data_IF_815842404275
#
_entry.id   IF_815842404275
#
_cell.length_a   1.000
_cell.length_b   1.000
_cell.length_c   1.000
_cell.angle_alpha   90.00
_cell.angle_beta   90.00
_cell.angle_gamma   90.00
#
_symmetry.space_group_name_H-M   'P 1'
#
loop_
_entity.id
_entity.type
_entity.pdbx_description
1 polymer ?
#
# COMPACT_ATOMS: atom_id res chain seq x y z
N UNK A 1 9.34 28.80 -26.21
CA UNK A 1 8.79 28.65 -25.97
C UNK A 1 8.78 27.59 -25.49
N UNK A 2 8.73 28.00 -25.39
CA UNK A 2 8.46 27.26 -25.09
C UNK A 2 7.92 26.55 -24.85
N UNK A 3 7.92 26.67 -24.62
CA UNK A 3 7.75 26.04 -24.09
C UNK A 3 7.21 25.06 -24.42
N UNK A 4 7.59 24.97 -24.31
CA UNK A 4 6.92 23.77 -24.11
C UNK A 4 6.86 23.16 -23.58
N UNK A 5 6.98 23.20 -23.39
CA UNK A 5 6.77 22.70 -22.78
C UNK A 5 6.18 22.26 -22.33
N UNK A 6 6.67 22.08 -22.42
CA UNK A 6 5.95 21.44 -22.00
C UNK A 6 5.60 21.15 -21.51
N UNK A 7 5.03 20.75 -21.64
CA UNK A 7 4.30 20.42 -21.08
C UNK A 7 3.46 20.19 -21.50
N UNK A 8 3.04 20.43 -21.18
CA UNK A 8 2.70 20.10 -20.96
C UNK A 8 1.73 19.32 -21.07
N UNK A 9 1.76 19.86 -21.79
CA UNK A 9 1.09 19.40 -21.19
C UNK A 9 1.00 18.60 -20.91
N UNK A 10 0.65 18.52 -21.38
CA UNK A 10 -0.30 17.70 -21.10
C UNK A 10 0.55 16.62 -20.31
N UNK A 11 1.44 17.00 -19.62
CA UNK A 11 2.46 16.09 -18.81
C UNK A 11 1.80 15.27 -18.16
N UNK A 12 1.89 13.86 -18.33
CA UNK A 12 1.21 12.81 -16.91
C UNK A 12 0.94 13.69 -15.80
N UNK A 13 0.23 13.37 -14.78
CA UNK A 13 0.28 13.65 -14.09
C UNK A 13 1.18 12.93 -13.19
N UNK A 14 1.57 14.57 -11.75
CA UNK A 14 2.36 13.75 -10.32
C UNK A 14 1.71 12.26 -10.33
N UNK A 15 2.84 11.08 -9.78
CA UNK A 15 2.39 10.13 -9.24
C UNK A 15 1.84 10.55 -7.68
N UNK A 16 0.52 9.80 -7.58
CA UNK A 16 -0.34 10.48 -6.51
C UNK A 16 -0.23 9.31 -5.36
N UNK A 17 -0.64 9.64 -3.94
CA UNK A 17 -1.15 8.55 -3.31
C UNK A 17 -2.36 9.00 -2.49
N UNK A 18 -3.76 8.48 -2.21
CA UNK A 18 -4.91 8.83 -1.54
C UNK A 18 -4.57 7.46 -0.64
N UNK A 19 -5.21 8.05 1.18
CA UNK A 19 -5.40 7.51 2.66
C UNK A 19 -6.50 8.13 2.95
N UNK A 20 -7.07 7.02 3.31
CA UNK A 20 -8.93 7.63 3.74
C UNK A 20 -8.89 6.25 4.91
N UNK A 21 -9.55 6.55 6.19
CA UNK A 21 -9.99 5.33 7.10
C UNK A 21 -11.10 4.90 6.37
N UNK A 22 -11.62 3.83 6.52
CA UNK A 22 -12.57 2.80 6.20
C UNK A 22 -13.30 3.32 7.33
N UNK A 23 -14.85 3.49 6.65
CA UNK A 23 -15.77 4.09 7.51
C UNK A 23 -16.04 3.22 9.06
N UNK A 24 -15.91 1.81 8.91
CA UNK A 24 -15.91 1.24 10.24
C UNK A 24 -14.97 1.37 10.91
N UNK A 25 -13.55 2.31 10.51
CA UNK A 25 -12.60 2.09 11.62
C UNK A 25 -11.57 0.90 11.51
N UNK A 26 -11.58 0.58 10.87
CA UNK A 26 -10.83 -1.07 10.72
C UNK A 26 -10.07 -0.90 9.73
N UNK A 27 -9.63 0.18 9.32
CA UNK A 27 -8.68 0.27 8.49
C UNK A 27 -8.16 1.36 7.41
N UNK A 28 -7.50 1.02 6.29
CA UNK A 28 -7.27 2.15 5.89
C UNK A 28 -7.52 2.00 4.32
N UNK A 29 -8.33 2.76 3.34
CA UNK A 29 -8.28 3.35 1.53
C UNK A 29 -7.75 3.46 0.79
N UNK A 30 -6.60 2.76 0.46
CA UNK A 30 -5.15 3.38 -0.42
C UNK A 30 -5.56 3.23 -1.72
N UNK A 31 -5.41 4.76 -2.50
CA UNK A 31 -5.39 4.30 -3.67
C UNK A 31 -4.20 5.36 -4.50
N UNK A 32 -4.17 5.07 -5.60
CA UNK A 32 -3.37 5.65 -6.51
C UNK A 32 -2.03 5.15 -6.58
N UNK A 33 -0.71 5.32 -6.29
CA UNK A 33 0.44 4.01 -6.61
C UNK A 33 1.41 4.64 -6.04
N UNK A 34 2.12 3.25 -5.50
CA UNK A 34 3.31 3.50 -4.34
C UNK A 34 4.69 3.55 -5.30
N UNK A 35 5.47 4.28 -5.59
CA UNK A 35 6.74 4.45 -5.88
C UNK A 35 7.34 5.53 -5.44
N UNK A 36 8.53 5.76 -5.94
CA UNK A 36 9.46 6.73 -5.17
C UNK A 36 9.16 7.73 -4.24
N UNK A 37 8.01 8.62 -5.47
CA UNK A 37 7.95 10.03 -4.74
C UNK A 37 6.38 9.89 -3.79
N UNK A 38 5.68 8.65 -3.78
CA UNK A 38 4.54 8.29 -2.90
C UNK A 38 5.16 7.35 -1.45
N UNK A 39 6.49 7.05 -1.29
CA UNK A 39 6.97 5.83 -0.53
C UNK A 39 6.74 6.25 0.59
N UNK A 40 6.65 7.82 1.33
CA UNK A 40 7.32 8.28 2.64
C UNK A 40 5.59 8.15 2.84
N UNK A 41 4.66 8.55 2.20
CA UNK A 41 2.88 8.69 2.69
C UNK A 41 2.93 6.88 2.44
N UNK A 42 2.96 5.90 1.96
CA UNK A 42 2.57 4.59 2.08
C UNK A 42 3.30 4.32 3.27
N UNK A 43 4.53 4.36 3.64
CA UNK A 43 5.25 3.68 4.75
C UNK A 43 4.50 4.74 6.08
N UNK A 44 4.03 5.72 6.04
CA UNK A 44 3.39 6.17 7.18
C UNK A 44 1.89 5.54 7.38
N UNK A 45 1.46 5.37 6.36
CA UNK A 45 0.12 4.58 6.45
C UNK A 45 0.38 3.33 6.92
N UNK A 46 1.23 2.50 6.54
CA UNK A 46 1.96 1.10 7.51
C UNK A 46 2.07 1.25 8.96
N UNK A 47 3.01 2.50 8.79
CA UNK A 47 3.35 2.98 10.62
C UNK A 47 1.81 3.05 11.28
N UNK A 48 0.70 3.47 10.80
CA UNK A 48 -0.40 3.72 11.80
C UNK A 48 -0.91 2.79 11.44
N UNK A 49 -1.00 1.52 10.50
CA UNK A 49 -1.66 0.12 10.56
C UNK A 49 -0.76 -0.20 11.84
N UNK A 50 0.17 -0.07 11.79
CA UNK A 50 1.07 -1.19 12.63
C UNK A 50 0.80 -0.81 14.26
N UNK A 51 0.58 0.53 14.35
CA UNK A 51 0.69 0.79 15.95
C UNK A 51 -0.92 0.96 16.34
N UNK A 52 -2.20 0.89 15.22
CA UNK A 52 -3.50 0.41 15.71
C UNK A 52 -3.37 -0.74 16.81
N UNK A 53 -4.31 -0.80 17.96
CA UNK A 53 -4.32 -1.64 18.39
C UNK A 53 -5.95 -3.07 18.24
N UNK A 54 -5.63 -2.84 17.19
CA UNK A 54 -6.49 -3.59 16.51
C UNK A 54 -5.70 -5.24 16.06
N UNK A 55 -6.57 -6.63 16.19
CA UNK A 55 -6.19 -7.71 15.81
C UNK A 55 -5.82 -7.84 14.42
N UNK A 56 -7.49 -7.14 13.95
CA UNK A 56 -6.91 -7.30 11.94
C UNK A 56 -6.90 -6.29 11.65
N UNK A 57 -5.98 -5.34 11.26
CA UNK A 57 -6.32 -4.47 10.38
C UNK A 57 -6.36 -4.68 9.02
N UNK A 58 -7.63 -3.82 8.01
CA UNK A 58 -7.62 -3.92 6.69
C UNK A 58 -6.83 -2.54 6.03
N UNK A 59 -6.52 -3.06 4.35
CA UNK A 59 -5.93 -2.43 3.99
C UNK A 59 -6.78 -3.22 2.27
N UNK A 60 -7.83 -1.90 2.19
CA UNK A 60 -8.32 -1.95 0.80
C UNK A 60 -7.59 -1.20 -0.10
N UNK A 61 -7.18 -1.57 -1.37
CA UNK A 61 -6.43 -1.36 -2.37
C UNK A 61 -6.73 -1.85 -3.31
N UNK A 62 -8.36 -1.61 -3.42
CA UNK A 62 -8.88 -1.82 -5.11
C UNK A 62 -8.52 -0.67 -5.86
N UNK A 63 -8.33 0.58 -5.37
CA UNK A 63 -7.90 2.06 -6.09
C UNK A 63 -6.40 1.89 -6.08
N UNK A 64 -5.83 1.23 -5.90
CA UNK A 64 -4.01 1.33 -5.74
C UNK A 64 -3.86 0.24 -7.25
N UNK A 65 -3.44 0.83 -7.71
CA UNK A 65 -2.81 0.42 -9.28
C UNK A 65 -0.98 -0.24 -9.34
N UNK A 66 -0.36 0.00 -8.29
CA UNK A 66 0.63 -0.28 -8.67
C UNK A 66 1.39 0.01 -7.25
N UNK A 67 2.89 -1.35 -6.96
CA UNK A 67 3.45 -1.11 -5.72
C UNK A 67 4.95 -2.02 -6.19
N UNK A 68 6.10 -1.16 -5.80
CA UNK A 68 6.99 -1.33 -6.54
C UNK A 68 8.06 -1.65 -5.39
N UNK A 69 8.95 -2.85 -5.70
CA UNK A 69 9.78 -3.59 -4.62
C UNK A 69 10.36 -2.82 -2.86
N UNK A 70 10.21 -1.06 -3.36
CA UNK A 70 10.61 -0.48 -2.10
C UNK A 70 9.01 -0.46 -1.16
N UNK A 71 8.26 -0.12 -1.83
CA UNK A 71 6.72 -0.62 -1.64
C UNK A 71 6.41 -1.29 -0.69
N UNK A 72 6.67 -3.11 -1.66
CA UNK A 72 6.52 -4.32 -1.24
C UNK A 72 7.15 -4.27 0.61
N UNK A 73 8.09 -3.94 0.19
CA UNK A 73 9.42 -4.38 1.08
C UNK A 73 8.95 -3.68 2.20
N UNK A 74 8.28 -2.12 2.51
CA UNK A 74 7.86 -1.31 3.57
C UNK A 74 6.68 -2.45 4.31
N UNK A 75 5.58 -2.68 3.27
CA UNK A 75 4.45 -3.43 3.62
C UNK A 75 5.23 -4.85 4.57
N UNK A 76 5.96 -5.47 4.08
CA UNK A 76 6.28 -6.97 4.21
C UNK A 76 7.18 -6.20 5.96
N UNK A 77 8.05 -5.16 6.02
CA UNK A 77 8.84 -4.69 7.51
C UNK A 77 7.67 -4.43 8.08
N UNK A 78 6.56 -3.44 7.82
CA UNK A 78 5.43 -3.80 8.79
C UNK A 78 4.46 -5.05 9.54
N UNK A 79 4.69 -5.59 8.48
CA UNK A 79 3.68 -6.88 8.67
C UNK A 79 4.35 -8.37 9.82
N UNK A 80 5.98 -7.61 9.54
CA UNK A 80 6.43 -8.53 10.67
C UNK A 80 6.78 -7.77 11.65
N UNK A 81 6.61 -6.69 12.19
CA UNK A 81 6.57 -5.96 13.13
C UNK A 81 5.77 -5.94 14.07
N UNK A 82 4.26 -6.65 13.45
CA UNK A 82 2.86 -6.74 14.37
C UNK A 82 3.33 -7.78 15.30
N UNK A 83 2.95 -7.92 16.80
CA UNK A 83 2.95 -8.37 17.44
C UNK A 83 1.97 -9.82 17.26
N UNK A 84 2.36 -11.18 17.65
CA UNK A 84 1.33 -11.62 17.95
C UNK A 84 0.15 -12.19 18.08
N UNK A 85 -0.89 -12.98 17.33
CA UNK A 85 -2.33 -12.45 16.80
C UNK A 85 -2.82 -11.37 16.36
N UNK A 86 -1.95 -10.59 15.99
CA UNK A 86 -2.37 -9.33 14.66
C UNK A 86 -2.27 -9.19 13.09
N UNK A 87 -2.97 -8.90 12.83
CA UNK A 87 -2.82 -9.28 10.99
C UNK A 87 -3.39 -8.10 10.04
N UNK A 88 -2.54 -7.93 8.94
CA UNK A 88 -2.63 -6.66 8.31
C UNK A 88 -3.81 -7.74 6.93
N UNK A 89 -4.87 -7.48 6.57
CA UNK A 89 -5.68 -8.11 5.36
C UNK A 89 -5.43 -7.38 4.09
N UNK A 90 -5.17 -7.71 3.11
CA UNK A 90 -5.17 -6.82 1.46
C UNK A 90 -6.26 -7.46 1.09
N UNK A 91 -7.25 -6.47 1.08
CA UNK A 91 -8.27 -6.61 0.30
C UNK A 91 -8.18 -6.33 -1.13
N UNK A 92 -8.11 -6.72 -2.19
CA UNK A 92 -7.56 -6.70 -3.54
C UNK A 92 -6.77 -5.70 -3.73
N UNK A 93 -5.45 -6.31 -3.75
CA UNK A 93 -4.12 -5.40 -3.81
C UNK A 93 -3.71 -5.62 -5.42
N UNK A 94 -3.15 -4.69 -5.72
CA UNK A 94 -2.82 -5.38 -7.28
C UNK A 94 -1.56 -6.07 -7.68
N UNK A 95 -1.78 -6.69 -8.69
CA UNK A 95 -0.55 -7.82 -9.24
C UNK A 95 0.76 -7.59 -9.26
N UNK A 96 0.85 -6.65 -9.16
CA UNK A 96 2.73 -6.16 -8.86
C UNK A 96 2.76 -6.32 -7.70
N UNK A 97 2.05 -5.88 -6.09
CA UNK A 97 2.09 -6.56 -4.79
C UNK A 97 2.05 -7.68 -4.64
N UNK A 98 0.97 -8.26 -5.34
CA UNK A 98 1.15 -9.86 -4.73
C UNK A 98 1.95 -10.86 -5.46
N UNK A 99 2.83 -10.14 -7.12
CA UNK A 99 3.94 -11.01 -7.21
C UNK A 99 4.82 -10.31 -6.47
N UNK A 100 5.04 -9.25 -5.99
CA UNK A 100 6.07 -8.60 -5.18
C UNK A 100 6.25 -9.88 -3.97
N UNK A 101 5.19 -9.78 -3.38
CA UNK A 101 5.03 -10.37 -2.05
C UNK A 101 5.17 -11.91 -1.88
N UNK A 102 4.69 -12.52 -3.29
CA UNK A 102 5.21 -13.98 -3.83
C UNK A 102 6.60 -14.34 -3.85
N UNK A 103 7.03 -13.83 -4.43
CA UNK A 103 8.53 -13.83 -5.19
C UNK A 103 9.45 -13.52 -3.92
N UNK A 104 9.19 -12.46 -2.95
CA UNK A 104 10.41 -12.05 -2.40
C UNK A 104 10.26 -12.33 -0.63
N UNK A 105 8.67 -12.75 -0.27
CA UNK A 105 8.74 -12.37 0.75
C UNK A 105 7.41 -13.53 1.08
N UNK A 106 6.91 -14.82 0.57
CA UNK A 106 6.62 -15.75 0.38
C UNK A 106 6.19 -16.05 2.16
N UNK A 107 4.40 -16.39 1.98
CA UNK A 107 4.39 -16.91 3.44
C UNK A 107 4.39 -15.91 4.65
N UNK A 108 4.24 -14.73 4.79
CA UNK A 108 4.54 -14.03 6.28
C UNK A 108 3.24 -14.12 6.49
N UNK A 109 3.22 -14.65 8.05
CA UNK A 109 1.56 -15.29 8.42
C UNK A 109 0.87 -14.11 8.68
N UNK A 110 1.77 -12.89 8.93
CA UNK A 110 0.59 -11.68 9.67
C UNK A 110 0.26 -10.82 8.58
N UNK A 111 0.33 -11.57 6.96
CA UNK A 111 -0.60 -10.77 6.12
C UNK A 111 -1.61 -12.28 5.41
N UNK A 112 -2.91 -11.28 5.00
CA UNK A 112 -3.58 -12.38 4.63
C UNK A 112 -4.17 -11.52 3.54
N UNK A 113 -4.48 -12.26 2.40
CA UNK A 113 -5.11 -11.88 1.41
C UNK A 113 -6.27 -12.79 0.99
N UNK A 114 -7.25 -12.19 1.19
CA UNK A 114 -8.75 -13.23 0.95
C UNK A 114 -8.79 -13.48 -0.72
N UNK A 115 -9.27 -14.70 -0.85
CA UNK A 115 -9.64 -15.35 -1.84
C UNK A 115 -10.74 -14.23 -2.12
N UNK A 116 -11.36 -13.70 -3.76
CA UNK A 116 -12.68 -13.21 -3.85
C UNK A 116 -12.58 -13.39 -5.73
#
# INVERSE_FOLDING_TARGET
MEVPCRTPSGPAPAPWLTVFPLPDGAGLRVGGEVGLATLAQWEGALSRAAHEARPVYRLELSALTFVDVAGTDALAAAAQSLEEGRRIVLQQPPVSLRRLLDLFWPGIPTIEVPSS
#
